data_IF_405632863629
#
_entry.id   IF_405632863629
#
_cell.length_a   1.000
_cell.length_b   1.000
_cell.length_c   1.000
_cell.angle_alpha   90.00
_cell.angle_beta   90.00
_cell.angle_gamma   90.00
#
_symmetry.space_group_name_H-M   'P 1'
#
loop_
_entity.id
_entity.type
_entity.pdbx_description
1 polymer ?
#
# COMPACT_ATOMS: atom_id res chain seq x y z
N UNK A 1 -62.53 86.62 -49.00
CA UNK A 1 -60.98 87.67 -49.37
C UNK A 1 -60.32 86.33 -48.72
N UNK A 2 -59.39 86.82 -49.89
CA UNK A 2 -57.92 85.69 -49.83
C UNK A 2 -57.23 85.66 -48.44
N UNK A 3 -56.24 84.91 -47.82
CA UNK A 3 -55.00 84.10 -48.66
C UNK A 3 -55.01 83.06 -47.50
N UNK A 4 -54.15 82.06 -47.77
CA UNK A 4 -52.19 81.72 -48.37
C UNK A 4 -51.74 81.46 -47.46
N UNK A 5 -51.26 80.53 -47.29
CA UNK A 5 -50.00 80.15 -45.94
C UNK A 5 -49.60 78.26 -45.91
N UNK A 6 -48.60 78.45 -47.01
CA UNK A 6 -47.10 77.34 -46.96
C UNK A 6 -47.45 75.72 -46.43
N UNK A 7 -47.60 74.48 -46.82
CA UNK A 7 -47.00 73.38 -45.97
C UNK A 7 -45.11 73.29 -46.26
N UNK A 8 -44.63 73.13 -45.29
CA UNK A 8 -43.37 72.54 -45.41
C UNK A 8 -43.25 71.00 -44.93
N UNK A 9 -42.80 69.98 -45.11
CA UNK A 9 -42.57 68.46 -44.80
C UNK A 9 -41.53 68.59 -43.75
N UNK A 10 -41.88 67.23 -42.88
CA UNK A 10 -40.70 67.06 -41.67
C UNK A 10 -39.15 66.28 -42.64
N UNK A 11 -38.14 66.83 -42.04
CA UNK A 11 -36.60 66.45 -42.32
C UNK A 11 -36.63 65.27 -41.37
N UNK A 12 -35.94 64.15 -42.19
CA UNK A 12 -35.82 62.64 -41.20
C UNK A 12 -35.27 62.36 -39.95
N UNK A 13 -35.52 61.40 -39.26
CA UNK A 13 -35.29 61.18 -38.15
C UNK A 13 -34.61 59.73 -38.56
N UNK A 14 -32.99 59.63 -38.99
CA UNK A 14 -32.49 58.13 -39.35
C UNK A 14 -32.75 57.13 -38.75
N UNK A 15 -33.16 55.97 -39.02
CA UNK A 15 -33.60 54.51 -38.83
C UNK A 15 -32.17 54.13 -38.75
N UNK A 16 -32.10 53.37 -37.11
CA UNK A 16 -31.19 52.60 -37.16
C UNK A 16 -30.65 51.23 -38.57
N UNK A 17 -29.42 51.18 -38.49
CA UNK A 17 -29.13 50.17 -40.00
C UNK A 17 -29.78 48.97 -39.66
N UNK A 18 -30.41 48.16 -40.10
CA UNK A 18 -31.21 47.10 -40.13
C UNK A 18 -30.21 46.28 -40.38
N UNK A 19 -29.65 46.38 -41.59
CA UNK A 19 -28.16 45.45 -42.51
C UNK A 19 -27.44 44.92 -41.39
N UNK A 20 -26.77 45.81 -40.69
CA UNK A 20 -25.45 45.58 -39.13
C UNK A 20 -26.28 44.76 -38.26
N UNK A 21 -27.47 44.53 -37.74
CA UNK A 21 -27.60 43.59 -36.96
C UNK A 21 -28.23 41.89 -37.14
N UNK A 22 -28.79 42.26 -38.50
CA UNK A 22 -29.08 40.47 -39.29
C UNK A 22 -27.11 40.05 -39.35
N UNK A 23 -26.79 40.69 -40.20
CA UNK A 23 -25.07 40.29 -40.39
C UNK A 23 -24.13 40.13 -38.89
N UNK A 24 -24.54 40.91 -38.26
CA UNK A 24 -23.85 40.48 -36.90
C UNK A 24 -24.49 39.40 -35.89
N UNK A 25 -26.10 38.80 -35.91
CA UNK A 25 -26.44 38.11 -35.48
C UNK A 25 -25.95 37.03 -36.13
N UNK A 26 -25.97 36.82 -37.43
CA UNK A 26 -25.32 35.74 -38.39
C UNK A 26 -24.15 35.54 -38.04
N UNK A 27 -23.27 36.67 -37.96
CA UNK A 27 -21.59 35.86 -37.17
C UNK A 27 -21.52 35.20 -35.59
N UNK A 28 -22.76 35.82 -35.12
CA UNK A 28 -22.73 35.52 -33.90
C UNK A 28 -23.44 34.11 -33.38
N UNK A 29 -24.24 33.51 -34.58
CA UNK A 29 -24.78 32.02 -34.57
C UNK A 29 -23.68 31.56 -35.00
N UNK A 30 -22.93 31.44 -36.17
CA UNK A 30 -22.01 30.63 -36.69
C UNK A 30 -20.64 30.74 -36.16
N UNK A 31 -20.61 31.19 -34.88
CA UNK A 31 -19.27 31.56 -33.96
C UNK A 31 -20.08 30.39 -32.78
N UNK A 32 -21.44 30.66 -32.25
CA UNK A 32 -21.44 29.32 -31.48
C UNK A 32 -21.79 27.92 -31.56
N UNK A 33 -21.92 27.80 -33.13
CA UNK A 33 -22.09 26.82 -33.62
C UNK A 33 -21.18 25.86 -34.19
N UNK A 34 -20.04 26.71 -34.69
CA UNK A 34 -18.54 26.22 -34.44
C UNK A 34 -17.90 26.23 -33.41
N UNK A 35 -18.62 27.17 -32.29
CA UNK A 35 -17.85 26.62 -30.89
C UNK A 35 -18.52 25.67 -29.85
N UNK A 36 -19.50 25.14 -30.73
CA UNK A 36 -20.16 23.96 -29.56
C UNK A 36 -19.66 22.73 -30.27
N UNK A 37 -19.44 22.66 -31.85
CA UNK A 37 -19.02 21.51 -33.43
C UNK A 37 -17.74 21.64 -32.51
N UNK A 38 -16.56 22.30 -31.94
CA UNK A 38 -15.35 22.32 -31.44
C UNK A 38 -15.12 21.43 -30.46
N UNK A 39 -16.19 21.86 -29.33
CA UNK A 39 -16.18 21.32 -28.17
C UNK A 39 -17.04 19.74 -27.75
N UNK A 40 -17.78 19.51 -29.26
CA UNK A 40 -17.94 18.38 -29.42
C UNK A 40 -17.42 17.24 -30.17
N UNK A 41 -16.15 17.78 -30.77
CA UNK A 41 -15.16 17.18 -31.71
C UNK A 41 -13.95 16.97 -30.51
N UNK A 42 -13.80 17.92 -29.67
CA UNK A 42 -12.75 17.75 -28.89
C UNK A 42 -13.09 16.58 -27.70
N UNK A 43 -14.26 17.05 -27.15
CA UNK A 43 -15.13 15.85 -25.53
C UNK A 43 -14.62 14.49 -26.86
N UNK A 44 -15.16 14.31 -27.94
CA UNK A 44 -15.37 13.11 -28.88
C UNK A 44 -13.63 12.41 -28.52
N UNK A 45 -12.77 13.59 -29.52
CA UNK A 45 -11.58 13.28 -29.45
C UNK A 45 -10.78 12.85 -27.98
N UNK A 46 -11.17 13.25 -26.59
CA UNK A 46 -11.06 13.00 -25.43
C UNK A 46 -11.36 11.39 -25.44
N UNK A 47 -12.93 11.48 -25.40
CA UNK A 47 -13.07 10.11 -25.18
C UNK A 47 -12.91 9.10 -26.10
N UNK A 48 -12.14 9.61 -27.09
CA UNK A 48 -11.65 8.35 -27.99
C UNK A 48 -10.23 8.15 -27.88
N UNK A 49 -9.33 9.05 -26.73
CA UNK A 49 -7.88 9.18 -26.64
C UNK A 49 -7.53 8.06 -25.69
N UNK A 50 -8.60 7.15 -24.71
CA UNK A 50 -8.31 6.36 -23.97
C UNK A 50 -9.12 5.67 -23.61
N UNK A 51 -9.68 4.75 -24.26
CA UNK A 51 -10.92 3.39 -24.34
C UNK A 51 -10.03 2.33 -25.50
N UNK A 52 -8.98 2.10 -25.19
CA UNK A 52 -8.56 0.94 -25.53
C UNK A 52 -8.67 0.52 -23.95
N UNK A 53 -9.34 0.32 -23.48
CA UNK A 53 -9.66 -0.62 -22.35
C UNK A 53 -8.68 -2.20 -22.46
N UNK A 54 -7.41 -2.28 -21.89
CA UNK A 54 -6.90 -3.73 -22.15
C UNK A 54 -8.25 -4.68 -21.29
N UNK A 55 -8.45 -5.55 -21.74
CA UNK A 55 -8.80 -6.45 -20.73
C UNK A 55 -8.34 -7.18 -20.10
N UNK A 56 -8.36 -7.25 -19.07
CA UNK A 56 -7.34 -8.48 -18.39
C UNK A 56 -8.10 -8.83 -17.43
N UNK A 57 -7.50 -10.33 -16.99
CA UNK A 57 -8.09 -11.38 -16.14
C UNK A 57 -7.34 -11.48 -14.75
N UNK A 58 -7.51 -11.31 -13.78
CA UNK A 58 -7.07 -11.30 -12.65
C UNK A 58 -6.73 -13.09 -12.46
N UNK A 59 -5.18 -13.32 -12.52
CA UNK A 59 -4.79 -14.81 -12.14
C UNK A 59 -4.61 -15.18 -10.46
N UNK A 60 -3.69 -14.44 -9.73
CA UNK A 60 -2.92 -14.16 -8.50
C UNK A 60 -3.31 -12.86 -7.82
N UNK A 61 -3.39 -13.11 -6.57
CA UNK A 61 -3.08 -12.21 -5.42
C UNK A 61 -2.47 -12.45 -4.69
N UNK A 62 -1.53 -11.51 -4.37
CA UNK A 62 -0.56 -11.61 -3.05
C UNK A 62 -0.83 -10.47 -1.96
N UNK A 63 -0.89 -10.78 -0.96
CA UNK A 63 -1.01 -9.68 0.35
C UNK A 63 0.08 -9.69 1.08
N UNK A 64 0.53 -8.65 1.35
CA UNK A 64 1.65 -8.95 2.73
C UNK A 64 0.86 -7.78 3.39
N UNK A 65 0.26 -8.00 5.23
CA UNK A 65 -0.02 -7.30 5.72
C UNK A 65 0.93 -7.09 7.10
N UNK A 66 0.62 -6.10 8.03
CA UNK A 66 1.73 -6.17 9.17
C UNK A 66 0.50 -6.49 10.06
N UNK A 67 0.76 -7.38 11.41
CA UNK A 67 -0.26 -7.27 12.79
C UNK A 67 -0.99 -6.04 12.78
N UNK A 68 -1.76 -6.01 13.49
CA UNK A 68 -2.42 -5.13 13.90
C UNK A 68 -2.40 -4.30 14.78
N UNK A 69 -2.23 -3.18 15.69
CA UNK A 69 -2.30 -2.45 17.09
C UNK A 69 -2.13 -3.39 18.15
N UNK A 70 -1.34 -3.27 18.69
CA UNK A 70 -1.05 -3.96 19.88
C UNK A 70 -0.73 -3.23 21.45
N UNK A 71 -0.26 -3.62 22.58
CA UNK A 71 0.52 -2.94 23.65
C UNK A 71 1.57 -3.02 23.52
N UNK A 72 2.02 -2.01 24.24
CA UNK A 72 4.02 -1.92 24.43
C UNK A 72 4.56 -3.24 25.02
N UNK A 73 5.41 -3.79 24.40
CA UNK A 73 6.45 -4.73 25.16
C UNK A 73 7.02 -4.28 26.12
N UNK A 74 7.84 -5.00 27.04
CA UNK A 74 8.49 -5.12 28.32
C UNK A 74 9.82 -4.30 27.81
N UNK A 75 10.34 -4.53 26.30
CA UNK A 75 11.46 -4.15 25.91
C UNK A 75 11.41 -2.66 26.07
N UNK A 76 10.32 -2.11 25.03
CA UNK A 76 10.08 -0.40 25.04
C UNK A 76 9.39 0.01 25.91
N UNK A 77 9.44 -0.41 26.92
CA UNK A 77 8.70 0.28 28.09
C UNK A 77 10.17 0.48 29.09
N UNK A 78 11.16 -0.45 28.87
CA UNK A 78 11.71 -0.89 29.83
C UNK A 78 12.80 0.51 29.30
N UNK A 79 12.87 1.19 28.43
CA UNK A 79 13.71 2.33 27.92
C UNK A 79 13.44 3.78 28.55
N UNK A 80 12.01 3.43 29.06
CA UNK A 80 11.83 4.73 29.77
C UNK A 80 12.26 4.54 31.13
N UNK A 81 13.34 3.47 31.35
CA UNK A 81 13.58 3.41 33.20
C UNK A 81 12.67 3.42 34.30
N UNK A 82 11.54 3.75 34.00
CA UNK A 82 10.81 3.71 35.13
C UNK A 82 9.26 2.29 34.84
N UNK A 83 9.00 1.48 36.27
CA UNK A 83 8.20 0.56 36.05
C UNK A 83 6.67 1.43 35.27
N UNK A 84 6.52 0.59 33.71
CA UNK A 84 5.18 0.97 33.42
C UNK A 84 3.71 1.30 34.94
N UNK A 85 2.90 1.96 34.59
CA UNK A 85 1.77 1.22 35.36
C UNK A 85 1.14 0.27 35.08
N UNK A 86 0.50 -0.89 35.71
CA UNK A 86 -0.11 -2.08 35.07
C UNK A 86 -1.21 -1.71 34.27
N UNK A 87 -1.94 -0.57 34.62
CA UNK A 87 -2.77 -0.05 33.44
C UNK A 87 -2.70 -0.29 31.80
N UNK A 88 -1.36 -0.24 31.98
CA UNK A 88 -0.29 -0.09 30.52
C UNK A 88 -1.13 -1.65 29.66
N UNK A 89 -1.00 -2.50 30.39
CA UNK A 89 -1.15 -4.25 29.93
C UNK A 89 -2.18 -4.42 30.17
N UNK A 90 -3.24 -4.08 30.79
CA UNK A 90 -4.66 -4.72 31.18
C UNK A 90 -5.50 -3.97 29.72
N UNK A 91 -6.41 -5.73 29.33
CA UNK A 91 -6.22 -6.43 29.43
C UNK A 91 -5.31 -7.48 28.83
N UNK A 92 -4.99 -7.09 28.16
CA UNK A 92 -4.33 -8.18 27.10
C UNK A 92 -2.79 -8.24 27.26
N UNK A 93 -1.98 -7.92 28.27
CA UNK A 93 -0.79 -8.35 28.31
C UNK A 93 0.27 -7.50 27.67
N UNK A 94 1.73 -7.73 27.77
CA UNK A 94 3.29 -6.77 27.29
C UNK A 94 2.83 -7.59 25.70
N UNK A 95 2.81 -6.55 24.74
CA UNK A 95 3.22 -7.01 23.14
C UNK A 95 1.65 -7.44 22.40
N UNK A 96 0.75 -7.51 23.37
CA UNK A 96 -0.40 -8.09 22.73
C UNK A 96 -0.96 -7.37 21.95
N UNK A 97 -1.69 -8.22 21.22
CA UNK A 97 -2.73 -7.95 20.39
C UNK A 97 -4.57 -7.07 21.29
N UNK A 98 -4.64 -5.86 20.74
CA UNK A 98 -5.62 -5.04 21.31
C UNK A 98 -6.90 -5.41 20.47
N UNK A 99 -8.18 -4.99 21.10
CA UNK A 99 -9.15 -5.31 20.30
C UNK A 99 -9.34 -4.28 18.85
N UNK A 100 -9.01 -3.50 19.36
CA UNK A 100 -8.81 -2.27 17.99
C UNK A 100 -7.95 -2.76 16.50
N UNK A 101 -6.76 -3.64 17.14
CA UNK A 101 -6.12 -4.58 16.14
C UNK A 101 -6.68 -5.59 15.84
N UNK A 102 -7.57 -6.55 16.61
CA UNK A 102 -8.19 -7.43 16.00
C UNK A 102 -9.37 -7.20 14.63
N UNK A 103 -10.06 -6.30 15.79
CA UNK A 103 -10.69 -5.89 14.50
C UNK A 103 -10.35 -5.17 13.07
N UNK A 104 -9.66 -4.35 13.51
CA UNK A 104 -8.74 -3.50 12.07
C UNK A 104 -8.31 -5.16 11.06
N UNK A 105 -7.80 -5.88 11.31
CA UNK A 105 -7.34 -7.20 11.13
C UNK A 105 -8.20 -8.19 9.98
N UNK A 106 -9.20 -8.06 11.41
CA UNK A 106 -10.75 -8.46 10.35
C UNK A 106 -11.18 -8.17 9.43
N UNK A 107 -11.12 -6.58 9.45
CA UNK A 107 -11.59 -5.65 8.65
C UNK A 107 -11.43 -5.23 7.68
N UNK A 108 -9.97 -5.63 7.39
CA UNK A 108 -8.58 -5.68 6.02
C UNK A 108 -9.07 -7.08 5.45
N UNK A 109 -9.29 -8.12 5.97
CA UNK A 109 -10.01 -9.08 5.11
C UNK A 109 -11.10 -9.28 4.69
N UNK A 110 -12.26 -8.69 5.63
CA UNK A 110 -13.58 -7.96 4.58
C UNK A 110 -13.39 -6.93 3.92
N UNK A 111 -12.49 -6.41 3.69
CA UNK A 111 -12.32 -5.56 2.58
C UNK A 111 -11.80 -6.29 1.53
N UNK A 112 -10.73 -7.22 1.61
CA UNK A 112 -10.07 -7.85 0.55
C UNK A 112 -11.41 -9.16 -0.16
N UNK A 113 -12.23 -9.73 0.69
CA UNK A 113 -13.46 -10.27 0.32
C UNK A 113 -14.15 -9.49 -0.54
N UNK A 114 -14.46 -8.03 -0.24
CA UNK A 114 -15.42 -7.56 -1.20
C UNK A 114 -14.77 -7.34 -2.19
N UNK A 115 -13.36 -6.96 -2.29
CA UNK A 115 -12.66 -6.42 -3.75
C UNK A 115 -12.51 -7.70 -4.50
N UNK A 116 -11.97 -8.54 -4.24
CA UNK A 116 -11.56 -10.02 -4.70
C UNK A 116 -13.19 -11.13 -4.86
N UNK A 117 -14.71 -10.77 -4.68
CA UNK A 117 -15.31 -11.82 -4.25
C UNK A 117 -15.84 -12.62 -5.56
N UNK A 118 -15.52 -12.02 -6.52
CA UNK A 118 -15.85 -12.70 -7.96
C UNK A 118 -14.57 -13.78 -7.85
N UNK A 119 -13.14 -13.26 -7.84
CA UNK A 119 -12.22 -13.54 -7.93
C UNK A 119 -11.55 -15.20 -6.54
N UNK A 120 -12.44 -14.83 -5.91
CA UNK A 120 -12.34 -15.93 -4.69
C UNK A 120 -13.40 -16.93 -4.94
N UNK A 121 -14.54 -16.80 -5.21
CA UNK A 121 -15.90 -17.68 -5.83
C UNK A 121 -16.79 -17.80 -4.45
N UNK A 122 -17.68 -17.87 -4.03
CA UNK A 122 -18.42 -18.33 -2.82
C UNK A 122 -17.59 -19.27 -1.83
N UNK A 123 -16.45 -19.83 -2.11
CA UNK A 123 -16.50 -20.71 -1.21
C UNK A 123 -14.53 -20.35 -0.74
N UNK A 124 -14.77 -21.39 0.79
CA UNK A 124 -13.20 -21.41 0.82
C UNK A 124 -12.79 -22.52 0.22
N UNK A 125 -11.44 -22.81 -0.46
CA UNK A 125 -10.34 -23.71 -1.19
C UNK A 125 -9.30 -23.98 -0.92
N UNK A 126 -8.72 -24.84 -0.13
CA UNK A 126 -7.90 -24.82 0.62
C UNK A 126 -6.29 -24.45 -0.47
N UNK A 127 -6.66 -25.34 -1.43
CA UNK A 127 -5.71 -25.59 -2.56
C UNK A 127 -5.17 -24.58 -3.57
N UNK A 128 -6.51 -23.50 -3.20
CA UNK A 128 -6.30 -22.46 -3.76
C UNK A 128 -6.15 -21.31 -3.12
N UNK A 129 -6.17 -21.44 -1.74
CA UNK A 129 -5.85 -20.14 -1.07
C UNK A 129 -4.33 -20.71 0.62
N UNK A 130 -3.60 -19.56 0.32
CA UNK A 130 -2.21 -20.00 1.22
C UNK A 130 -2.19 -18.67 2.18
N UNK A 131 -2.13 -19.13 3.23
CA UNK A 131 -1.76 -17.68 4.60
C UNK A 131 -0.72 -18.55 5.56
N UNK A 132 0.29 -17.53 5.35
CA UNK A 132 1.39 -17.60 5.88
C UNK A 132 1.89 -16.62 6.98
N UNK A 133 1.94 -17.09 7.81
CA UNK A 133 2.61 -16.46 8.91
C UNK A 133 3.89 -16.10 9.37
N UNK A 134 4.73 -15.12 9.78
CA UNK A 134 5.53 -15.43 10.55
C UNK A 134 5.62 -15.90 11.88
N UNK A 135 7.25 -16.42 12.27
CA UNK A 135 6.25 -17.17 13.89
C UNK A 135 6.65 -16.46 14.70
N UNK A 136 5.62 -15.57 15.07
CA UNK A 136 5.11 -14.34 16.52
C UNK A 136 4.11 -14.66 16.20
N UNK A 137 4.08 -14.12 17.96
CA UNK A 137 2.70 -14.16 18.48
C UNK A 137 1.27 -13.35 17.85
N UNK A 138 1.70 -12.29 17.31
CA UNK A 138 0.62 -10.76 16.73
C UNK A 138 0.53 -11.77 15.21
N UNK A 139 1.68 -12.01 14.73
CA UNK A 139 1.67 -12.77 13.22
C UNK A 139 0.25 -13.84 13.13
N UNK A 140 0.68 -14.86 14.40
CA UNK A 140 -0.26 -15.96 14.37
C UNK A 140 -1.78 -15.09 14.74
N UNK A 141 -2.08 -14.65 15.37
CA UNK A 141 -3.53 -13.94 15.27
C UNK A 141 -3.99 -13.25 14.32
N UNK A 142 -3.29 -12.53 13.66
CA UNK A 142 -3.46 -11.70 12.59
C UNK A 142 -3.68 -12.89 11.55
N UNK A 143 -2.96 -13.70 11.31
CA UNK A 143 -3.89 -14.56 10.50
C UNK A 143 -4.65 -15.67 10.43
N UNK A 144 -5.24 -15.43 11.81
CA UNK A 144 -6.23 -16.18 11.91
C UNK A 144 -8.06 -15.25 11.96
N UNK A 145 -7.45 -13.89 12.25
CA UNK A 145 -8.57 -12.62 12.04
C UNK A 145 -8.58 -12.16 10.49
N UNK A 146 -7.85 -12.24 9.24
CA UNK A 146 -7.80 -11.64 8.29
C UNK A 146 -8.57 -12.93 7.58
N UNK A 147 -8.62 -13.84 8.08
CA UNK A 147 -8.61 -15.19 7.52
C UNK A 147 -10.61 -15.35 7.25
N UNK A 148 -10.71 -14.98 9.10
CA UNK A 148 -12.12 -14.81 9.46
C UNK A 148 -13.04 -14.01 8.50
N UNK A 149 -12.15 -13.03 8.22
CA UNK A 149 -12.94 -11.71 7.52
C UNK A 149 -12.60 -12.16 6.13
N UNK A 150 -11.95 -13.07 5.44
CA UNK A 150 -11.38 -13.20 3.98
C UNK A 150 -12.38 -14.45 3.57
N UNK A 151 -13.13 -15.43 4.48
CA UNK A 151 -13.78 -16.28 4.19
C UNK A 151 -14.50 -16.73 5.29
N UNK A 152 -15.67 -15.92 5.02
CA UNK A 152 -16.75 -16.08 6.36
C UNK A 152 -17.62 -17.78 6.12
N UNK A 153 -18.14 -18.26 6.80
CA UNK A 153 -18.84 -19.79 6.29
C UNK A 153 -20.01 -19.39 5.10
N UNK A 154 -19.71 -20.19 3.61
CA UNK A 154 -20.92 -19.87 3.39
C UNK A 154 -21.84 -20.85 3.84
N UNK A 155 -23.21 -21.08 3.24
CA UNK A 155 -24.29 -22.03 4.34
C UNK A 155 -23.59 -23.33 3.93
N UNK A 156 -22.97 -24.03 3.39
CA UNK A 156 -22.65 -25.61 3.27
C UNK A 156 -21.20 -25.25 3.84
N UNK A 157 -20.46 -24.86 4.05
CA UNK A 157 -19.50 -24.41 5.00
C UNK A 157 -19.47 -23.85 6.42
N UNK A 158 -20.75 -23.97 6.80
CA UNK A 158 -21.35 -23.47 8.19
C UNK A 158 -21.21 -24.84 8.91
N UNK A 159 -20.48 -24.70 9.85
CA UNK A 159 -20.02 -25.82 10.58
C UNK A 159 -20.97 -25.77 12.05
N UNK A 160 -21.49 -24.74 12.18
CA UNK A 160 -21.78 -24.09 13.28
C UNK A 160 -22.46 -22.68 13.23
N UNK A 161 -23.76 -23.60 13.55
CA UNK A 161 -25.01 -22.03 13.32
C UNK A 161 -24.96 -20.88 13.83
N UNK A 162 -24.19 -20.92 15.30
CA UNK A 162 -24.03 -19.79 16.08
C UNK A 162 -22.71 -18.83 15.82
N UNK A 163 -22.09 -19.84 15.12
CA UNK A 163 -20.73 -18.93 15.06
C UNK A 163 -20.18 -18.95 13.01
N UNK A 164 -20.49 -17.53 13.02
CA UNK A 164 -20.11 -16.95 11.57
C UNK A 164 -18.52 -16.94 11.50
N UNK A 165 -17.45 -18.40 11.86
CA UNK A 165 -16.57 -18.62 11.39
C UNK A 165 -16.49 -19.64 10.74
N UNK A 166 -15.07 -20.14 9.82
CA UNK A 166 -14.80 -21.14 9.68
C UNK A 166 -13.27 -21.48 9.78
N UNK A 167 -12.50 -22.84 10.26
CA UNK A 167 -10.59 -23.02 10.08
C UNK A 167 -10.61 -22.98 8.51
N UNK A 168 -9.64 -21.46 8.85
CA UNK A 168 -8.72 -21.49 7.72
C UNK A 168 -7.64 -21.88 8.15
N UNK A 169 -6.36 -22.69 7.63
CA UNK A 169 -5.32 -23.64 7.78
C UNK A 169 -4.03 -22.31 7.08
N UNK A 170 -2.99 -22.22 8.03
CA UNK A 170 -1.92 -21.08 8.08
C UNK A 170 -0.77 -21.96 8.55
N UNK A 171 0.50 -21.16 7.59
CA UNK A 171 1.51 -22.11 7.85
C UNK A 171 2.32 -20.91 8.01
N UNK A 172 3.51 -21.33 8.59
CA UNK A 172 4.64 -20.54 9.23
C UNK A 172 6.01 -21.04 9.14
N UNK A 173 6.81 -20.33 7.99
CA UNK A 173 8.59 -20.75 7.79
C UNK A 173 8.78 -20.63 9.55
N UNK A 174 10.17 -21.82 9.43
CA UNK A 174 11.38 -21.45 10.62
C UNK A 174 11.60 -20.32 10.41
N UNK A 175 11.93 -19.64 11.44
CA UNK A 175 12.32 -18.24 11.86
C UNK A 175 13.71 -18.36 10.79
N UNK A 176 14.76 -18.86 10.49
CA UNK A 176 15.94 -19.11 10.09
C UNK A 176 15.53 -18.99 7.97
N UNK A 177 14.01 -19.18 7.90
CA UNK A 177 13.83 -19.67 6.84
C UNK A 177 12.27 -18.57 6.21
N UNK A 178 12.13 -17.35 7.12
CA UNK A 178 11.27 -16.68 7.35
C UNK A 178 12.12 -15.26 6.58
N UNK A 179 11.98 -15.09 5.77
CA UNK A 179 12.27 -14.02 4.72
C UNK A 179 11.29 -12.68 5.27
N UNK A 180 10.06 -12.54 6.22
CA UNK A 180 9.72 -11.30 7.34
C UNK A 180 10.47 -11.29 8.35
N UNK A 181 11.21 -11.64 8.76
CA UNK A 181 11.95 -12.20 10.11
C UNK A 181 13.55 -11.80 9.55
N UNK A 182 13.84 -10.96 8.93
CA UNK A 182 15.43 -10.71 7.71
C UNK A 182 15.82 -9.71 9.07
N UNK A 183 15.28 -8.87 10.10
CA UNK A 183 16.25 -8.57 11.02
C UNK A 183 16.87 -9.61 12.22
N UNK A 184 16.30 -10.42 12.62
CA UNK A 184 17.08 -11.82 13.18
C UNK A 184 17.53 -12.44 12.67
N UNK A 185 16.84 -13.09 11.43
CA UNK A 185 17.98 -14.31 10.96
C UNK A 185 18.66 -13.81 9.65
N UNK A 186 19.18 -12.64 9.18
CA UNK A 186 20.07 -12.30 8.24
C UNK A 186 21.13 -11.82 8.97
N UNK A 187 22.41 -12.44 9.32
CA UNK A 187 23.63 -11.82 9.23
C UNK A 187 24.02 -10.67 8.72
N UNK A 188 24.08 -10.98 7.43
CA UNK A 188 24.80 -9.79 6.55
C UNK A 188 23.61 -9.03 6.72
N UNK A 189 22.78 -8.62 7.03
CA UNK A 189 21.53 -7.45 7.03
C UNK A 189 22.17 -6.68 7.81
N UNK A 190 22.32 -7.60 9.21
CA UNK A 190 22.95 -6.39 10.55
C UNK A 190 24.28 -6.26 10.31
N UNK A 191 25.50 -7.34 9.81
CA UNK A 191 26.77 -6.35 9.78
C UNK A 191 26.34 -5.32 8.71
N UNK A 192 25.56 -4.79 7.61
CA UNK A 192 26.05 -3.60 6.72
C UNK A 192 25.09 -2.40 7.42
N UNK A 193 24.16 -3.00 8.29
CA UNK A 193 22.91 -2.04 9.22
C UNK A 193 24.51 -1.14 10.30
N UNK A 194 25.51 -2.23 11.05
CA UNK A 194 26.52 -1.73 11.73
C UNK A 194 26.93 -0.92 10.83
N UNK A 195 27.63 -1.42 9.64
CA UNK A 195 28.84 -0.66 8.90
C UNK A 195 27.87 1.15 8.75
N UNK A 196 26.64 0.81 8.38
CA UNK A 196 26.31 2.13 8.15
C UNK A 196 26.01 2.87 9.92
N UNK A 197 25.92 2.36 10.77
CA UNK A 197 26.13 2.86 11.91
C UNK A 197 27.06 3.62 12.12
N UNK A 198 28.77 3.15 11.77
CA UNK A 198 29.47 3.57 12.00
C UNK A 198 30.40 4.73 11.47
N UNK A 199 29.86 4.52 9.67
CA UNK A 199 30.31 4.89 8.72
C UNK A 199 28.97 6.67 9.40
N UNK A 200 28.25 6.69 9.74
CA UNK A 200 27.10 7.93 9.84
C UNK A 200 27.87 8.78 10.82
N UNK A 201 27.96 7.80 12.37
CA UNK A 201 28.89 7.92 13.01
C UNK A 201 30.14 8.92 13.24
N UNK A 202 31.16 8.26 11.92
CA UNK A 202 32.39 8.90 11.70
C UNK A 202 32.53 9.73 11.03
N UNK A 203 31.47 10.27 10.40
CA UNK A 203 31.37 11.33 9.30
C UNK A 203 30.60 12.70 10.04
N UNK A 204 30.24 12.14 11.49
CA UNK A 204 29.86 13.25 12.13
C UNK A 204 27.99 13.96 12.32
N UNK A 205 27.02 12.78 11.59
CA UNK A 205 25.91 12.82 11.09
C UNK A 205 25.19 13.00 12.43
N UNK A 206 25.50 12.39 13.77
CA UNK A 206 25.11 11.65 14.85
C UNK A 206 25.08 13.16 15.62
N UNK A 207 26.52 13.59 15.62
CA UNK A 207 26.62 15.16 16.36
C UNK A 207 26.11 16.12 17.05
N UNK A 208 24.76 16.65 15.99
CA UNK A 208 23.61 17.76 16.11
C UNK A 208 22.67 16.87 17.02
N UNK A 209 22.77 15.51 17.22
CA UNK A 209 22.16 14.86 18.05
C UNK A 209 22.51 14.58 19.83
N UNK A 210 24.07 14.42 19.77
CA UNK A 210 24.74 14.03 20.85
C UNK A 210 23.92 14.83 22.33
N UNK A 211 23.37 16.07 22.36
CA UNK A 211 23.22 16.60 23.60
C UNK A 211 21.64 16.38 23.66
N UNK A 212 21.01 15.89 22.90
CA UNK A 212 19.65 15.10 22.81
C UNK A 212 19.81 13.54 23.91
N UNK A 213 20.76 12.70 22.53
CA UNK A 213 21.00 11.60 23.71
C UNK A 213 21.00 11.73 25.12
N UNK A 214 21.82 12.63 25.31
CA UNK A 214 22.57 12.82 26.24
C UNK A 214 21.19 13.07 27.47
N UNK A 215 20.43 13.73 26.85
CA UNK A 215 19.22 14.18 27.54
C UNK A 215 18.37 13.03 27.85
N UNK A 216 18.07 12.71 27.12
CA UNK A 216 17.52 11.59 27.36
C UNK A 216 17.73 9.99 27.65
N UNK A 217 19.06 9.79 28.04
CA UNK A 217 19.51 9.55 28.55
C UNK A 217 19.25 9.97 30.70
N UNK A 218 19.57 10.98 30.66
CA UNK A 218 19.16 11.63 32.10
C UNK A 218 17.93 11.50 31.74
N UNK A 219 17.30 11.55 31.18
CA UNK A 219 15.36 11.46 31.46
C UNK A 219 15.19 10.36 31.94
N UNK A 220 15.36 9.14 31.46
CA UNK A 220 15.45 7.59 31.42
C UNK A 220 16.15 7.09 32.76
N UNK A 221 17.01 7.39 32.69
CA UNK A 221 18.08 6.41 33.79
C UNK A 221 18.74 5.02 32.80
N UNK A 222 18.24 5.32 31.38
CA UNK A 222 18.61 4.48 30.69
C UNK A 222 19.93 4.29 29.38
N UNK A 223 20.74 3.97 28.86
CA UNK A 223 21.54 3.65 27.65
C UNK A 223 20.43 4.08 26.45
N UNK A 224 21.02 5.55 26.28
CA UNK A 224 20.21 6.10 24.86
C UNK A 224 21.35 6.56 24.28
N UNK A 225 21.89 6.23 23.74
CA UNK A 225 22.77 6.31 22.44
C UNK A 225 23.15 6.09 20.98
N UNK A 226 22.16 5.87 20.35
CA UNK A 226 21.94 5.52 18.87
C UNK A 226 20.46 5.83 18.70
N UNK A 227 20.50 5.81 17.15
CA UNK A 227 19.27 5.92 16.96
C UNK A 227 18.36 4.90 16.90
N UNK A 228 18.52 3.58 16.89
CA UNK A 228 17.66 2.43 17.33
C UNK A 228 16.83 2.98 18.72
N UNK A 229 17.60 3.15 19.48
CA UNK A 229 16.87 3.46 21.01
C UNK A 229 15.84 4.43 20.83
N UNK A 230 16.30 5.63 19.73
CA UNK A 230 15.24 6.87 19.24
C UNK A 230 14.14 6.23 18.87
N UNK A 231 14.52 5.04 17.75
CA UNK A 231 13.35 4.47 17.11
C UNK A 231 12.38 3.50 17.59
N UNK A 232 12.69 2.81 18.77
CA UNK A 232 11.80 2.25 19.90
C UNK A 232 11.44 3.03 20.86
N UNK A 233 11.70 4.45 21.49
CA UNK A 233 11.18 5.03 21.82
C UNK A 233 10.39 6.18 21.50
N UNK A 234 10.28 6.42 20.29
CA UNK A 234 9.57 6.93 19.16
C UNK A 234 8.25 6.04 18.89
N UNK A 235 8.12 4.22 18.69
CA UNK A 235 7.22 3.84 18.71
C UNK A 235 6.30 3.43 19.64
N UNK A 236 7.46 3.57 20.97
CA UNK A 236 6.56 3.17 22.15
C UNK A 236 5.77 4.70 22.15
N UNK A 237 5.90 5.65 22.12
CA UNK A 237 5.03 7.10 22.22
C UNK A 237 3.99 7.34 21.47
N UNK A 238 3.93 6.00 20.40
CA UNK A 238 3.17 5.89 19.16
C UNK A 238 1.95 5.07 19.83
N UNK A 239 2.63 3.61 20.01
CA UNK A 239 1.83 2.79 20.93
C UNK A 239 0.85 2.86 21.96
N UNK A 240 1.87 3.63 22.96
CA UNK A 240 0.46 4.95 23.77
C UNK A 240 -0.27 5.46 23.64
N UNK A 241 -0.27 6.53 22.19
CA UNK A 241 -1.26 7.16 22.09
C UNK A 241 -2.41 6.33 21.17
N UNK A 242 -2.07 5.22 20.70
CA UNK A 242 -3.12 4.67 19.88
C UNK A 242 -3.85 3.78 21.22
N UNK A 243 -3.61 3.30 22.09
CA UNK A 243 -4.13 2.29 23.11
C UNK A 243 -4.42 3.59 24.27
N UNK A 244 -4.53 4.78 24.41
CA UNK A 244 -5.27 5.91 24.50
C UNK A 244 -4.22 5.98 26.17
N UNK A 245 -2.81 5.58 26.59
CA UNK A 245 -2.19 5.76 27.48
C UNK A 245 -1.55 7.12 27.59
N UNK A 246 -1.21 7.57 28.36
CA UNK A 246 -0.70 9.44 28.09
C UNK A 246 1.09 9.29 28.17
N UNK A 247 1.44 9.88 27.38
CA UNK A 247 3.17 9.52 26.90
C UNK A 247 3.49 10.47 28.45
N UNK A 248 5.06 10.07 28.90
CA UNK A 248 5.22 11.15 29.40
C UNK A 248 5.28 12.39 29.82
N UNK A 249 5.21 13.38 30.67
CA UNK A 249 5.09 14.89 30.77
C UNK A 249 6.00 15.26 29.85
N UNK A 250 7.21 15.20 30.03
CA UNK A 250 8.72 15.26 29.29
C UNK A 250 8.53 15.52 28.04
N UNK A 251 7.88 14.34 27.46
CA UNK A 251 8.22 13.72 25.96
C UNK A 251 7.43 14.77 24.80
N UNK A 252 6.14 15.66 24.92
CA UNK A 252 6.35 16.84 24.55
C UNK A 252 7.51 17.91 24.06
N UNK A 253 8.40 17.83 24.81
CA UNK A 253 9.40 18.63 24.97
C UNK A 253 10.62 18.10 23.90
N UNK A 254 10.37 16.90 23.43
CA UNK A 254 11.63 16.33 22.89
C UNK A 254 10.93 15.29 21.59
N UNK A 255 9.55 15.38 21.67
CA UNK A 255 9.12 14.23 20.06
C UNK A 255 9.40 14.58 18.99
N UNK A 256 9.96 16.31 18.46
CA UNK A 256 10.12 16.67 17.07
C UNK A 256 11.63 15.93 16.89
N UNK A 257 12.65 16.30 17.78
CA UNK A 257 13.91 15.62 17.60
C UNK A 257 14.19 14.50 17.44
N UNK A 258 12.90 13.69 18.78
CA UNK A 258 12.78 11.93 18.52
C UNK A 258 12.43 11.67 17.19
N UNK A 259 11.35 12.41 16.68
CA UNK A 259 11.09 11.79 15.33
C UNK A 259 12.19 12.40 14.63
N UNK A 260 12.60 13.18 14.45
CA UNK A 260 14.32 13.24 13.31
C UNK A 260 15.06 12.36 13.64
N UNK A 261 15.49 11.84 14.56
CA UNK A 261 16.61 10.82 14.91
C UNK A 261 15.99 9.52 14.22
N UNK A 262 14.77 8.95 15.28
CA UNK A 262 14.09 7.66 14.94
C UNK A 262 13.62 7.80 12.93
N UNK A 263 13.66 8.94 12.19
CA UNK A 263 13.84 8.58 10.93
C UNK A 263 15.31 8.73 10.42
N UNK A 264 16.39 9.05 11.37
CA UNK A 264 17.35 8.49 10.53
C UNK A 264 17.51 7.07 10.32
N UNK A 265 17.21 6.42 11.37
CA UNK A 265 17.18 4.82 12.03
C UNK A 265 16.61 4.11 11.18
N UNK A 266 15.23 5.03 10.69
CA UNK A 266 14.18 4.33 9.52
C UNK A 266 14.86 4.11 8.19
N UNK A 267 15.64 5.58 8.03
CA UNK A 267 16.09 5.34 6.56
C UNK A 267 17.15 4.63 6.59
N UNK A 268 18.00 3.90 7.51
CA UNK A 268 19.10 3.32 7.47
C UNK A 268 19.15 2.11 7.63
N UNK A 269 17.71 1.35 7.70
CA UNK A 269 17.27 -0.16 7.43
C UNK A 269 17.29 -0.08 6.50
N UNK A 270 17.01 0.82 5.15
CA UNK A 270 16.40 0.66 4.02
C UNK A 270 17.70 1.31 3.26
N UNK A 271 18.80 2.17 2.92
CA UNK A 271 19.45 2.81 2.92
C UNK A 271 20.02 3.00 1.66
N UNK A 272 20.69 1.44 1.33
CA UNK A 272 21.16 1.35 0.17
C UNK A 272 20.98 -0.14 -1.00
N UNK A 273 20.92 -0.33 -2.04
CA UNK A 273 20.42 -1.40 -2.72
C UNK A 273 20.99 -2.72 -1.90
N UNK A 274 22.09 -2.88 -1.29
CA UNK A 274 22.09 -4.31 -0.62
C UNK A 274 21.53 -4.52 0.81
N UNK A 275 21.46 -3.49 1.44
CA UNK A 275 19.65 -3.64 2.88
C UNK A 275 18.48 -3.50 1.81
N UNK A 276 18.12 -2.95 0.97
CA UNK A 276 16.87 -3.57 0.25
C UNK A 276 17.01 -4.80 -0.06
N UNK A 277 17.87 -5.19 -1.08
CA UNK A 277 17.93 -6.84 -1.35
C UNK A 277 17.75 -7.71 -0.07
N UNK A 278 18.73 -7.22 1.42
CA UNK A 278 18.40 -8.31 1.84
C UNK A 278 17.27 -8.29 2.75
N UNK A 279 16.66 -7.47 2.60
CA UNK A 279 15.68 -6.59 3.52
C UNK A 279 14.07 -7.75 2.99
N UNK A 280 13.84 -6.78 1.93
CA UNK A 280 12.41 -6.87 1.44
C UNK A 280 12.75 -7.71 0.17
N UNK A 281 14.09 -7.76 -0.52
CA UNK A 281 14.12 -8.46 -1.67
C UNK A 281 14.61 -9.81 -2.15
N UNK A 282 14.49 -10.63 -0.80
CA UNK A 282 14.19 -12.21 -0.96
C UNK A 282 12.78 -11.98 -1.12
N UNK A 283 11.92 -11.88 -0.09
CA UNK A 283 10.44 -11.84 -0.71
C UNK A 283 9.59 -11.85 -1.90
N UNK A 284 10.31 -9.92 -2.40
CA UNK A 284 9.91 -9.98 -3.45
C UNK A 284 10.46 -10.79 -4.98
N UNK A 285 11.35 -11.77 -4.33
CA UNK A 285 12.05 -12.25 -5.52
C UNK A 285 11.38 -13.65 -5.24
N UNK A 286 10.60 -13.98 -4.45
CA UNK A 286 9.81 -15.18 -3.94
C UNK A 286 7.96 -14.78 -4.68
N UNK A 287 7.81 -13.57 -4.12
CA UNK A 287 6.35 -13.15 -4.96
C UNK A 287 6.67 -13.37 -6.99
N UNK A 288 7.72 -12.59 -7.32
CA UNK A 288 7.60 -13.13 -8.83
C UNK A 288 7.51 -14.23 -9.17
N UNK A 289 8.61 -14.83 -8.62
CA UNK A 289 8.65 -16.64 -8.91
C UNK A 289 7.12 -16.88 -9.06
N UNK A 290 6.21 -16.90 -7.71
CA UNK A 290 4.75 -17.76 -7.59
C UNK A 290 4.26 -17.07 -8.47
N UNK A 291 4.12 -15.74 -8.78
CA UNK A 291 3.57 -15.24 -9.95
C UNK A 291 3.73 -15.89 -11.26
N UNK A 292 5.25 -16.16 -11.52
CA UNK A 292 5.29 -16.29 -13.31
C UNK A 292 5.06 -18.27 -12.79
N UNK A 293 4.97 -18.86 -11.90
CA UNK A 293 4.59 -20.14 -11.96
C UNK A 293 3.06 -20.44 -11.81
N UNK A 294 2.84 -19.54 -11.43
CA UNK A 294 1.07 -19.64 -11.75
C UNK A 294 0.60 -18.99 -13.06
N UNK A 295 1.33 -18.85 -14.15
CA UNK A 295 1.34 -18.92 -15.63
C UNK A 295 1.48 -20.47 -16.45
N UNK A 296 2.37 -20.76 -15.82
CA UNK A 296 2.57 -22.68 -15.93
C UNK A 296 2.14 -23.69 -15.65
N UNK A 297 1.98 -23.52 -14.32
CA UNK A 297 1.01 -24.64 -13.49
C UNK A 297 -0.08 -23.78 -13.02
N UNK A 298 -1.44 -23.94 -13.14
CA UNK A 298 -2.22 -23.55 -12.65
C UNK A 298 -2.64 -24.21 -11.24
N UNK A 299 -2.08 -25.13 -10.53
CA UNK A 299 -2.30 -25.94 -9.47
C UNK A 299 -1.45 -24.95 -8.15
N UNK A 300 -1.01 -23.45 -8.75
CA UNK A 300 -0.92 -22.55 -7.69
C UNK A 300 -1.45 -21.96 -6.96
N UNK A 301 -1.64 -21.81 -5.73
CA UNK A 301 -2.65 -20.88 -4.61
C UNK A 301 -2.78 -19.33 -5.55
N UNK A 302 -3.90 -18.72 -6.07
CA UNK A 302 -4.55 -17.81 -6.64
C UNK A 302 -4.92 -16.71 -5.39
N UNK A 303 -4.37 -16.95 -3.93
CA UNK A 303 -4.26 -16.20 -3.68
C UNK A 303 -3.50 -16.61 -2.03
N UNK A 304 -2.48 -15.45 -2.03
CA UNK A 304 -1.40 -15.70 -0.81
C UNK A 304 -1.07 -14.41 0.13
N UNK A 305 -1.72 -14.73 1.12
CA UNK A 305 -1.46 -14.30 2.31
C UNK A 305 -0.46 -14.11 3.64
N UNK A 306 0.50 -13.07 3.61
CA UNK A 306 1.39 -13.06 3.91
C UNK A 306 1.16 -11.96 5.22
N UNK A 307 1.56 -12.63 6.51
CA UNK A 307 1.58 -11.95 8.02
C UNK A 307 3.04 -11.30 8.42
N UNK A 308 3.19 -10.39 8.29
CA UNK A 308 4.55 -10.10 9.43
C UNK A 308 4.32 -8.91 9.86
N UNK A 309 5.28 -7.61 9.99
CA UNK A 309 5.33 -6.78 11.09
C UNK A 309 5.41 -5.64 10.42
N UNK A 310 4.69 -4.00 10.84
CA UNK A 310 5.26 -3.06 10.25
C UNK A 310 6.77 -2.26 9.30
N UNK A 311 7.56 -3.04 9.77
CA UNK A 311 9.15 -3.23 8.97
C UNK A 311 8.86 -4.17 8.00
N UNK A 312 8.87 -5.10 8.06
CA UNK A 312 8.76 -6.24 6.63
C UNK A 312 7.89 -5.34 5.79
N UNK A 313 6.79 -4.77 6.03
CA UNK A 313 5.92 -4.23 4.97
C UNK A 313 6.78 -2.97 4.30
N UNK A 314 7.33 -2.13 5.58
CA UNK A 314 8.55 -1.45 4.99
C UNK A 314 9.56 -1.98 3.87
N UNK A 315 10.08 -3.04 4.47
CA UNK A 315 11.52 -3.79 3.09
C UNK A 315 10.39 -4.09 1.94
N UNK A 316 9.71 -4.49 2.18
CA UNK A 316 9.07 -5.19 0.88
C UNK A 316 8.57 -3.73 -0.21
N UNK A 317 8.06 -2.59 0.22
CA UNK A 317 7.98 -1.64 -0.64
C UNK A 317 9.35 -1.10 -0.72
N UNK A 318 10.52 -0.77 -0.18
CA UNK A 318 11.43 -0.51 -0.26
C UNK A 318 12.50 -1.28 -1.40
N UNK A 319 12.09 -2.20 -1.48
CA UNK A 319 12.72 -3.67 -2.41
C UNK A 319 11.72 -2.99 -3.90
N UNK A 320 10.80 -2.78 -3.52
CA UNK A 320 9.90 -2.41 -4.98
C UNK A 320 9.60 -1.06 -5.71
N UNK A 321 9.66 0.01 -4.52
CA UNK A 321 10.02 1.16 -5.05
C UNK A 321 11.10 2.07 -4.40
N UNK A 322 10.61 2.37 -3.26
CA UNK A 322 11.35 3.25 -2.29
C UNK A 322 10.85 3.06 -1.08
N UNK A 323 11.64 3.35 0.05
CA UNK A 323 11.52 3.60 1.37
C UNK A 323 10.44 4.60 1.48
N UNK A 324 9.06 3.71 2.59
CA UNK A 324 7.77 4.92 2.84
C UNK A 324 8.74 6.22 3.74
N UNK A 325 8.20 7.15 3.94
CA UNK A 325 8.31 8.34 4.71
C UNK A 325 8.52 7.92 5.88
N UNK A 326 7.37 6.87 6.17
CA UNK A 326 7.80 6.76 8.20
C UNK A 326 7.32 5.08 8.17
N UNK A 327 7.68 4.83 8.99
CA UNK A 327 6.92 3.28 9.54
C UNK A 327 5.58 3.59 9.12
N UNK A 328 5.25 2.10 8.47
CA UNK A 328 3.69 2.03 8.10
C UNK A 328 2.98 2.03 9.59
N UNK A 329 1.39 2.29 9.58
CA UNK A 329 0.70 1.76 10.43
C UNK A 329 0.51 0.42 10.93
N UNK A 330 0.14 -0.16 12.22
CA UNK A 330 -0.13 -1.36 12.25
C UNK A 330 -1.38 -1.56 11.10
N UNK A 331 -1.86 -3.17 11.12
CA UNK A 331 -2.58 -3.78 9.93
C UNK A 331 -2.83 -2.82 8.71
N UNK A 332 -1.77 -1.76 8.33
CA UNK A 332 -1.30 -1.76 6.45
C UNK A 332 -1.50 -3.43 5.74
N UNK A 333 -1.96 -3.52 4.30
CA UNK A 333 -1.46 -4.20 3.47
C UNK A 333 -1.18 -3.86 2.48
N UNK A 334 0.25 -4.59 1.83
CA UNK A 334 0.47 -4.40 -0.02
C UNK A 334 -0.36 -5.31 -0.37
N UNK A 335 -0.44 -4.99 -1.79
CA UNK A 335 -1.55 -5.83 -2.44
C UNK A 335 -0.55 -5.54 -4.01
N UNK A 336 -0.39 -7.20 -4.81
CA UNK A 336 0.55 -7.34 -5.71
C UNK A 336 -0.45 -8.43 -5.99
N UNK A 337 -0.91 -7.82 -7.44
CA UNK A 337 -1.77 -8.19 -8.74
C UNK A 337 -1.68 -8.96 -9.62
N UNK A 338 -1.36 -10.08 -10.16
CA UNK A 338 -1.16 -10.59 -11.62
C UNK A 338 -2.57 -10.39 -12.46
N UNK A 339 -2.17 -9.81 -13.22
CA UNK A 339 -3.14 -9.53 -14.79
C UNK A 339 -2.38 -10.27 -15.72
N UNK A 340 -3.53 -11.21 -16.44
CA UNK A 340 -3.09 -11.53 -17.87
C UNK A 340 -4.03 -10.66 -18.64
N UNK A 341 -3.44 -10.27 -20.13
CA UNK A 341 -3.85 -9.77 -20.95
C UNK A 341 -4.89 -11.09 -21.75
N UNK A 342 -6.16 -10.33 -22.25
CA UNK A 342 -7.20 -11.36 -22.91
C UNK A 342 -7.25 -10.20 -24.69
N UNK A 343 -6.56 -11.06 -25.24
CA UNK A 343 -6.41 -10.73 -26.90
C UNK A 343 -7.43 -10.49 -27.27
N UNK A 344 -7.51 -9.00 -28.07
CA UNK A 344 -8.61 -8.57 -28.68
C UNK A 344 -9.01 -9.11 -29.82
N UNK A 345 -10.02 -8.69 -30.60
CA UNK A 345 -10.29 -9.21 -32.01
C UNK A 345 -9.34 -8.35 -33.23
N UNK A 346 -9.06 -7.46 -32.69
CA UNK A 346 -7.72 -6.71 -33.59
C UNK A 346 -6.70 -7.18 -33.22
N UNK A 347 -6.45 -7.62 -32.11
CA UNK A 347 -4.81 -8.12 -32.39
C UNK A 347 -4.90 -9.43 -33.26
N UNK A 348 -6.05 -10.26 -33.62
CA UNK A 348 -5.99 -10.79 -34.76
C UNK A 348 -5.40 -10.38 -35.89
N UNK A 349 -6.65 -9.25 -36.03
CA UNK A 349 -5.68 -8.84 -37.52
C UNK A 349 -4.74 -8.47 -37.61
N UNK A 350 -3.67 -7.83 -36.74
CA UNK A 350 -2.54 -7.35 -36.61
C UNK A 350 -1.27 -8.53 -36.59
N UNK A 351 -1.90 -10.02 -36.39
CA UNK A 351 -0.71 -11.05 -35.97
C UNK A 351 -1.02 -11.46 -37.71
N UNK A 352 -2.23 -11.62 -38.05
CA UNK A 352 -2.17 -11.85 -39.86
C UNK A 352 -2.16 -11.07 -41.00
N UNK A 353 -1.43 -9.87 -40.57
CA UNK A 353 -0.90 -9.32 -41.38
C UNK A 353 0.74 -8.88 -40.92
N UNK A 354 1.47 -9.77 -40.36
CA UNK A 354 3.08 -9.86 -40.19
C UNK A 354 3.32 -10.68 -41.00
N UNK A 355 4.65 -10.37 -42.04
CA UNK A 355 5.07 -11.32 -42.30
C UNK A 355 5.67 -12.07 -41.48
N UNK A 356 6.04 -13.23 -42.31
CA UNK A 356 6.60 -14.63 -41.15
C UNK A 356 7.79 -14.72 -40.15
N UNK A 357 8.72 -13.49 -40.15
CA UNK A 357 9.29 -13.65 -39.69
C UNK A 357 9.47 -12.74 -38.78
N UNK A 358 8.49 -12.20 -37.72
CA UNK A 358 8.36 -12.23 -36.35
C UNK A 358 7.13 -12.65 -35.98
N UNK A 359 6.88 -14.24 -35.52
CA UNK A 359 6.40 -14.42 -34.66
C UNK A 359 6.90 -14.59 -33.17
N UNK A 360 7.13 -13.94 -32.48
CA UNK A 360 7.28 -14.54 -30.68
C UNK A 360 6.94 -15.55 -30.34
N UNK A 361 7.77 -16.36 -30.47
CA UNK A 361 7.63 -17.58 -29.62
C UNK A 361 7.69 -18.09 -28.28
N UNK A 362 5.70 -17.81 -28.34
CA UNK A 362 5.54 -18.36 -26.77
C UNK A 362 5.53 -19.74 -26.91
N UNK A 363 5.92 -20.35 -26.67
CA UNK A 363 6.08 -22.09 -26.40
C UNK A 363 7.63 -22.60 -26.40
N UNK A 364 7.69 -22.88 -25.73
CA UNK A 364 9.48 -23.76 -25.66
C UNK A 364 8.79 -25.01 -24.79
N UNK A 365 8.07 -25.55 -25.65
CA UNK A 365 8.37 -27.67 -24.78
C UNK A 365 9.70 -28.06 -25.12
N UNK A 366 9.86 -28.50 -23.45
CA UNK A 366 11.19 -28.96 -23.20
C UNK A 366 10.89 -30.36 -23.67
N UNK A 367 11.67 -31.29 -24.65
CA UNK A 367 11.60 -32.76 -24.65
C UNK A 367 11.54 -33.78 -23.81
N UNK A 368 11.59 -34.54 -23.32
CA UNK A 368 11.51 -35.69 -22.27
C UNK A 368 13.07 -36.15 -22.56
N UNK A 369 13.59 -36.40 -21.42
CA UNK A 369 15.06 -36.65 -21.37
C UNK A 369 14.71 -38.26 -21.25
N UNK A 370 15.71 -38.93 -22.17
CA UNK A 370 15.83 -40.62 -22.06
C UNK A 370 17.34 -40.83 -21.55
N UNK A 371 17.52 -41.77 -20.71
CA UNK A 371 18.48 -42.54 -20.18
C UNK A 371 19.16 -41.61 -19.07
#
# INVERSE_FOLDING_TARGET
>A
MKEGGCRHEPDDIPRPDTSSMTTMHTYCCLGLLLGVSLIAVLVAVILMKDTTVELTVLRQVHVLMSHGERTPSEYELSILGTPPPDHVFIPYGAGALTNEGKMLTYEMGALLRRRYNDFLGPYYEADRALVISSDTKLSKMTALLISAGLWPPSPIQTWNDTLAWQPVAYTYPRTNDDYLLYEDNCPRYNQEKQRLLKAFTDEGLLLPYKDFFHKIAQLTGTNFSTPQEAFHLNNLFLIQEDIKVPNPKWAKHVKKKLMDVARLEFTMMFHNILLRKLSGGALLQQIIREAISMTVEPTTPMVIVRIGTPVSVAALLSACVAPPPRLPDPGVALLFELHERIPSKADDKIHSALPDGQKYTTGTTIPPSQN
#
